data_IF_929340495630
#
_entry.id   IF_929340495630
#
_cell.length_a   1.000
_cell.length_b   1.000
_cell.length_c   1.000
_cell.angle_alpha   90.00
_cell.angle_beta   90.00
_cell.angle_gamma   90.00
#
_symmetry.space_group_name_H-M   'P 1'
#
loop_
_entity.id
_entity.type
_entity.pdbx_description
1 polymer ?
#
# COMPACT_ATOMS: atom_id res chain seq x y z
N UNK A 1 -62.48 -68.72 7.49
CA UNK A 1 -62.42 -67.14 6.38
C UNK A 1 -62.20 -66.06 7.65
N UNK A 2 -60.75 -65.71 7.95
CA UNK A 2 -60.30 -64.26 8.59
C UNK A 2 -59.88 -63.43 7.47
N UNK A 3 -60.18 -62.05 7.46
CA UNK A 3 -58.77 -61.19 7.75
C UNK A 3 -59.96 -60.04 8.50
N UNK A 4 -58.80 -59.51 9.62
CA UNK A 4 -59.02 -58.42 10.17
C UNK A 4 -57.96 -57.74 9.87
N UNK A 5 -58.50 -56.04 9.01
CA UNK A 5 -57.73 -55.27 8.57
C UNK A 5 -56.95 -54.53 9.74
N UNK A 6 -55.84 -54.71 10.01
CA UNK A 6 -55.26 -53.68 10.76
C UNK A 6 -54.76 -52.64 10.80
N UNK A 7 -55.18 -51.48 10.73
CA UNK A 7 -54.84 -50.03 10.00
C UNK A 7 -54.29 -49.40 11.10
N UNK A 8 -52.44 -49.60 10.54
CA UNK A 8 -50.90 -48.95 11.65
C UNK A 8 -50.67 -47.68 10.96
N UNK A 9 -51.16 -46.74 11.35
CA UNK A 9 -51.13 -45.34 11.47
C UNK A 9 -49.08 -44.75 11.58
N UNK A 10 -48.70 -44.67 10.65
CA UNK A 10 -46.96 -44.28 10.22
C UNK A 10 -47.11 -42.79 10.59
N UNK A 11 -46.88 -42.41 11.85
CA UNK A 11 -46.57 -40.77 12.14
C UNK A 11 -45.07 -39.99 11.31
N UNK A 12 -45.18 -40.32 10.38
CA UNK A 12 -43.62 -39.55 10.22
C UNK A 12 -43.44 -38.33 10.37
N UNK A 13 -42.55 -38.34 11.57
CA UNK A 13 -42.15 -37.05 12.29
C UNK A 13 -41.11 -36.75 10.89
N UNK A 14 -41.26 -35.78 10.35
CA UNK A 14 -40.34 -34.93 9.27
C UNK A 14 -39.29 -34.23 9.96
N UNK A 15 -38.23 -34.63 11.29
CA UNK A 15 -37.36 -33.91 11.46
C UNK A 15 -36.65 -33.12 10.00
N UNK A 16 -37.10 -31.95 9.96
CA UNK A 16 -36.83 -30.67 9.37
C UNK A 16 -35.32 -30.83 9.87
N UNK A 17 -34.68 -31.08 9.58
CA UNK A 17 -32.78 -30.79 9.24
C UNK A 17 -32.74 -29.33 8.70
N UNK A 18 -32.99 -28.40 9.39
CA UNK A 18 -32.36 -26.78 8.65
C UNK A 18 -30.81 -26.63 8.53
N UNK A 19 -30.34 -27.54 7.54
CA UNK A 19 -29.10 -27.10 7.15
C UNK A 19 -28.62 -25.80 7.21
N UNK A 20 -28.00 -25.52 8.40
CA UNK A 20 -28.03 -24.04 8.16
C UNK A 20 -26.53 -23.79 6.69
N UNK A 21 -27.19 -23.44 5.68
CA UNK A 21 -26.40 -22.90 4.65
C UNK A 21 -25.71 -21.86 5.13
N UNK A 22 -23.90 -22.79 5.10
CA UNK A 22 -22.85 -21.62 5.07
C UNK A 22 -23.57 -20.17 4.13
N UNK A 23 -23.49 -19.54 5.13
CA UNK A 23 -23.30 -18.25 3.48
C UNK A 23 -22.09 -17.14 3.76
N UNK A 24 -21.34 -17.29 4.36
CA UNK A 24 -19.55 -16.29 4.12
C UNK A 24 -18.86 -17.32 3.69
N UNK A 25 -17.73 -16.93 3.10
CA UNK A 25 -16.29 -17.69 2.85
C UNK A 25 -15.76 -17.56 3.90
N UNK A 26 -15.91 -16.47 4.46
CA UNK A 26 -14.93 -16.13 5.63
C UNK A 26 -15.54 -15.33 6.69
N UNK A 27 -15.27 -14.98 7.76
CA UNK A 27 -15.54 -14.64 8.85
C UNK A 27 -14.71 -14.18 9.54
N UNK A 28 -14.19 -12.81 10.30
CA UNK A 28 -13.38 -12.20 10.84
C UNK A 28 -13.73 -11.85 12.34
N UNK A 29 -13.56 -12.29 13.05
CA UNK A 29 -14.71 -12.50 14.63
C UNK A 29 -13.68 -11.69 15.72
N UNK A 30 -14.27 -11.08 16.19
CA UNK A 30 -13.98 -9.90 17.12
C UNK A 30 -13.14 -9.13 17.46
N UNK A 31 -12.81 -8.90 16.26
CA UNK A 31 -11.39 -7.83 16.09
C UNK A 31 -11.93 -6.61 15.98
N UNK A 32 -10.93 -5.53 16.20
CA UNK A 32 -10.71 -4.01 16.65
C UNK A 32 -10.90 -3.33 15.00
N UNK A 33 -12.24 -3.33 14.43
CA UNK A 33 -12.56 -2.66 12.68
C UNK A 33 -11.94 -1.44 13.00
N UNK A 34 -10.88 -0.75 11.93
CA UNK A 34 -10.18 0.47 11.96
C UNK A 34 -10.81 0.18 10.01
N UNK A 35 -11.97 0.96 9.88
CA UNK A 35 -12.22 1.49 8.58
C UNK A 35 -12.21 2.96 8.28
N UNK A 36 -11.22 3.71 8.13
CA UNK A 36 -11.36 5.08 7.69
C UNK A 36 -12.40 5.63 6.59
N UNK A 37 -12.93 5.09 5.53
CA UNK A 37 -13.91 5.47 4.50
C UNK A 37 -15.59 5.73 5.13
N UNK A 38 -15.49 4.93 5.83
CA UNK A 38 -16.77 4.35 6.70
C UNK A 38 -16.92 4.62 8.18
N UNK A 39 -16.02 5.52 8.56
CA UNK A 39 -15.96 6.42 10.37
C UNK A 39 -15.76 5.07 11.30
N UNK A 40 -15.51 4.02 10.75
CA UNK A 40 -15.97 3.15 12.11
C UNK A 40 -14.26 2.61 12.82
N UNK A 41 -14.38 2.31 13.84
CA UNK A 41 -13.65 2.73 15.24
C UNK A 41 -13.69 1.64 15.74
N UNK A 42 -13.87 0.30 16.04
CA UNK A 42 -14.20 -0.53 17.11
C UNK A 42 -14.27 -2.04 17.16
N UNK A 43 -14.62 -2.83 18.12
CA UNK A 43 -14.89 -4.12 17.96
C UNK A 43 -16.02 -4.61 17.08
N UNK A 44 -15.78 -5.29 16.20
CA UNK A 44 -16.87 -5.91 15.18
C UNK A 44 -16.30 -6.84 14.66
N UNK A 45 -17.64 -8.05 13.85
CA UNK A 45 -16.87 -8.72 13.20
C UNK A 45 -16.81 -8.01 11.39
N UNK A 46 -16.55 -9.15 10.57
CA UNK A 46 -16.68 -8.63 9.03
C UNK A 46 -16.69 -9.91 8.14
N UNK A 47 -17.58 -10.00 7.45
CA UNK A 47 -18.12 -11.76 6.71
C UNK A 47 -17.66 -10.82 5.15
N UNK A 48 -17.03 -11.95 4.84
CA UNK A 48 -16.53 -12.14 3.38
C UNK A 48 -17.75 -12.96 2.80
N UNK A 49 -17.87 -13.00 1.19
CA UNK A 49 -18.35 -13.79 0.30
C UNK A 49 -17.48 -13.85 -0.81
N UNK A 50 -16.88 -14.95 -1.47
CA UNK A 50 -16.30 -14.69 -2.20
C UNK A 50 -14.71 -13.38 -2.20
N UNK A 51 -15.07 -12.57 -3.20
CA UNK A 51 -13.95 -11.63 -3.41
C UNK A 51 -14.76 -9.87 -2.77
N UNK A 52 -15.66 -10.36 -2.36
CA UNK A 52 -16.76 -9.06 -1.70
C UNK A 52 -16.66 -9.29 -0.32
N UNK A 53 -16.22 -7.97 0.14
CA UNK A 53 -17.04 -7.79 1.67
C UNK A 53 -18.85 -7.64 1.72
N UNK A 54 -19.10 -8.74 2.34
CA UNK A 54 -20.57 -8.86 2.29
C UNK A 54 -21.46 -8.30 3.72
N UNK A 55 -20.56 -8.14 5.25
CA UNK A 55 -21.06 -7.95 6.04
C UNK A 55 -19.99 -6.84 7.29
N UNK A 56 -20.70 -5.63 7.78
CA UNK A 56 -19.86 -5.51 8.69
C UNK A 56 -20.91 -5.30 9.81
N UNK A 57 -20.55 -5.91 10.92
CA UNK A 57 -21.57 -6.02 12.67
C UNK A 57 -20.86 -6.12 13.24
N UNK A 58 -21.54 -5.91 14.62
CA UNK A 58 -21.11 -5.84 15.77
C UNK A 58 -20.94 -7.43 16.25
N UNK A 59 -22.11 -8.44 15.63
CA UNK A 59 -21.55 -9.60 16.06
C UNK A 59 -22.62 -10.36 14.79
N UNK A 60 -21.48 -11.40 14.48
CA UNK A 60 -22.24 -12.66 13.05
C UNK A 60 -21.66 -13.44 13.54
N UNK A 61 -22.69 -14.52 13.75
CA UNK A 61 -22.64 -16.22 13.90
C UNK A 61 -21.64 -17.01 12.93
N UNK A 62 -20.52 -17.11 13.94
CA UNK A 62 -19.30 -17.96 12.84
C UNK A 62 -19.73 -19.11 12.59
N UNK A 63 -21.19 -19.86 12.66
CA UNK A 63 -21.54 -21.28 11.99
C UNK A 63 -21.82 -20.98 10.26
N UNK A 64 -22.50 -19.66 10.27
CA UNK A 64 -22.49 -19.09 8.82
C UNK A 64 -20.92 -19.10 8.00
N UNK A 65 -19.77 -18.90 8.93
CA UNK A 65 -18.78 -19.01 7.89
C UNK A 65 -18.51 -20.33 7.33
N UNK A 66 -17.99 -20.63 5.91
CA UNK A 66 -16.60 -22.03 6.00
C UNK A 66 -15.38 -21.62 6.93
N UNK A 67 -14.95 -21.00 6.63
CA UNK A 67 -13.75 -20.13 7.97
C UNK A 67 -14.12 -19.07 8.34
N UNK A 68 -13.27 -19.16 9.52
CA UNK A 68 -13.72 -18.42 10.85
C UNK A 68 -12.14 -17.80 11.03
N UNK A 69 -11.61 -16.81 11.45
CA UNK A 69 -10.84 -15.76 11.77
C UNK A 69 -10.64 -15.67 13.12
N UNK A 70 -10.11 -16.23 14.21
CA UNK A 70 -10.14 -15.27 15.39
C UNK A 70 -9.55 -14.15 15.53
N UNK A 71 -9.92 -12.90 15.51
CA UNK A 71 -9.18 -11.90 15.42
C UNK A 71 -9.16 -11.26 16.89
N UNK A 72 -9.47 -11.51 17.77
CA UNK A 72 -9.86 -10.89 19.35
C UNK A 72 -8.61 -10.41 19.58
N UNK A 73 -8.35 -9.02 19.82
CA UNK A 73 -7.65 -8.28 20.52
C UNK A 73 -6.32 -7.92 19.22
N UNK A 74 -6.96 -7.95 18.35
CA UNK A 74 -6.24 -7.29 16.97
C UNK A 74 -6.88 -6.37 16.15
N UNK A 75 -6.54 -6.16 15.27
CA UNK A 75 -7.22 -4.78 14.56
C UNK A 75 -7.16 -5.45 13.57
N UNK A 76 -8.43 -5.21 12.84
CA UNK A 76 -8.57 -5.39 11.09
C UNK A 76 -8.96 -4.37 10.54
N UNK A 77 -8.40 -3.98 9.73
CA UNK A 77 -8.04 -3.42 8.43
C UNK A 77 -8.64 -3.49 7.24
N UNK A 78 -8.98 -2.52 6.16
CA UNK A 78 -8.42 -2.81 4.63
C UNK A 78 -7.27 -3.35 4.51
N UNK A 79 -7.34 -4.15 3.61
CA UNK A 79 -5.79 -4.65 3.06
C UNK A 79 -5.32 -3.01 2.71
N UNK A 80 -4.08 -3.28 3.22
CA UNK A 80 -2.58 -2.25 3.00
C UNK A 80 -2.60 -1.70 1.53
N UNK A 81 -2.02 -0.59 1.34
CA UNK A 81 -1.90 -0.33 -0.22
C UNK A 81 -0.43 0.48 -0.29
N UNK A 82 -0.11 -0.22 -0.35
CA UNK A 82 2.19 0.88 -1.23
C UNK A 82 2.10 0.87 -2.30
N UNK A 83 1.70 2.57 -2.19
CA UNK A 83 1.34 3.33 -3.34
C UNK A 83 3.01 3.51 -4.34
N UNK A 84 4.11 3.31 -3.42
CA UNK A 84 5.60 3.46 -3.86
C UNK A 84 5.88 2.52 -3.74
N UNK A 85 6.43 1.11 -4.33
CA UNK A 85 7.74 0.66 -4.58
C UNK A 85 8.10 -0.09 -5.83
N UNK A 86 9.01 -0.91 -6.04
CA UNK A 86 9.90 -1.47 -7.21
C UNK A 86 9.64 -2.75 -7.22
N UNK A 87 8.42 -3.27 -8.60
CA UNK A 87 8.10 -4.55 -8.38
C UNK A 87 8.72 -5.18 -10.27
N UNK A 88 9.12 -4.43 -10.94
CA UNK A 88 9.83 -5.08 -12.00
C UNK A 88 10.74 -5.40 -12.13
N UNK A 89 10.97 -6.85 -11.43
CA UNK A 89 12.06 -7.49 -10.54
C UNK A 89 12.47 -8.20 -12.49
N UNK A 90 13.60 -8.59 -12.76
CA UNK A 90 13.78 -9.11 -13.76
C UNK A 90 15.52 -9.29 -14.16
N UNK A 91 15.55 -10.10 -15.01
CA UNK A 91 17.37 -11.18 -15.33
C UNK A 91 18.27 -9.81 -15.97
N UNK A 92 18.03 -8.67 -16.63
CA UNK A 92 18.61 -7.66 -17.69
C UNK A 92 19.56 -6.90 -16.08
N UNK A 93 20.59 -7.73 -16.01
CA UNK A 93 21.49 -7.32 -15.43
C UNK A 93 22.29 -5.65 -15.82
N UNK A 94 22.43 -5.31 -16.78
CA UNK A 94 22.42 -3.85 -16.87
C UNK A 94 21.35 -2.52 -16.95
N UNK A 95 20.65 -3.07 -16.10
CA UNK A 95 19.35 -2.52 -15.92
C UNK A 95 19.37 -2.39 -14.27
N UNK A 96 18.28 -1.29 -13.94
CA UNK A 96 18.32 -0.74 -12.37
C UNK A 96 17.42 -1.39 -11.77
N UNK A 97 15.71 -0.82 -11.85
CA UNK A 97 14.64 -1.20 -11.80
C UNK A 97 13.69 -1.62 -12.72
N UNK A 98 13.50 -1.41 -14.24
CA UNK A 98 13.08 -1.87 -15.30
C UNK A 98 13.30 -3.25 -15.55
N UNK A 99 12.63 -4.47 -15.28
CA UNK A 99 13.45 -5.58 -15.86
C UNK A 99 14.47 -6.08 -15.19
N UNK A 100 14.77 -5.13 -13.77
CA UNK A 100 16.36 -5.18 -13.44
C UNK A 100 16.30 -6.64 -12.10
N UNK A 101 18.00 -6.13 -11.15
CA UNK A 101 17.53 -7.11 -10.49
C UNK A 101 17.38 -6.18 -8.72
N UNK A 102 17.19 -4.57 -9.32
CA UNK A 102 17.07 -3.59 -7.83
C UNK A 102 15.37 -3.62 -7.85
N UNK A 103 14.40 -4.16 -8.13
CA UNK A 103 13.19 -4.48 -7.75
C UNK A 103 13.23 -6.00 -7.70
N UNK A 104 11.49 -6.08 -6.92
CA UNK A 104 11.55 -7.08 -5.59
C UNK A 104 9.52 -7.76 -6.60
N UNK A 105 10.02 -8.91 -7.01
CA UNK A 105 8.71 -9.83 -6.49
C UNK A 105 7.80 -9.29 -5.49
N UNK A 106 6.75 -9.41 -6.17
CA UNK A 106 5.75 -8.64 -4.90
C UNK A 106 5.47 -9.41 -4.20
N UNK A 107 4.94 -11.06 -4.44
CA UNK A 107 4.12 -11.69 -3.38
C UNK A 107 5.07 -12.16 -2.06
N UNK A 108 6.47 -12.18 -2.70
CA UNK A 108 7.46 -12.43 -1.17
C UNK A 108 7.70 -11.34 -0.36
N UNK A 109 7.04 -10.25 -0.43
CA UNK A 109 7.11 -8.92 0.14
C UNK A 109 5.61 -8.40 0.84
N UNK A 110 5.14 -8.82 0.37
CA UNK A 110 3.81 -7.72 0.58
C UNK A 110 2.69 -8.80 1.35
N UNK A 111 2.55 -10.02 1.46
CA UNK A 111 1.50 -10.29 1.82
C UNK A 111 2.19 -10.48 3.61
N UNK A 112 2.94 -10.91 4.08
CA UNK A 112 3.53 -10.63 5.48
C UNK A 112 3.56 -9.54 6.10
N UNK A 113 3.19 -8.27 5.64
CA UNK A 113 2.80 -7.16 5.88
C UNK A 113 1.70 -6.32 5.83
N UNK A 114 0.78 -7.48 5.58
CA UNK A 114 -0.48 -6.56 5.40
C UNK A 114 -0.87 -6.34 3.82
N UNK A 115 -0.16 -5.90 2.81
CA UNK A 115 -0.36 -5.29 1.95
C UNK A 115 -0.94 -6.52 0.76
N UNK A 116 -2.19 -5.93 0.20
CA UNK A 116 -2.51 -6.69 -0.75
C UNK A 116 -2.59 -5.99 -1.90
N UNK A 117 -2.37 -4.50 -2.24
CA UNK A 117 -2.19 -4.15 -3.32
C UNK A 117 -0.73 -2.71 -3.39
N UNK A 118 0.12 -3.42 -4.40
CA UNK A 118 1.41 -2.26 -4.38
C UNK A 118 1.00 -1.52 -5.86
N UNK A 119 1.87 0.14 -6.15
CA UNK A 119 1.95 0.37 -6.96
C UNK A 119 3.12 0.64 -7.21
N UNK A 120 3.46 0.02 -8.37
CA UNK A 120 4.99 0.48 -9.06
C UNK A 120 5.41 1.79 -9.65
N UNK A 121 6.46 2.39 -9.08
CA UNK A 121 6.57 3.73 -9.07
C UNK A 121 7.01 4.09 -10.21
N UNK A 122 7.31 3.53 -11.38
CA UNK A 122 7.56 4.21 -12.56
C UNK A 122 8.70 3.18 -13.04
N UNK A 123 8.89 1.42 -13.03
CA UNK A 123 9.74 0.98 -13.33
C UNK A 123 9.33 0.31 -14.75
N UNK A 124 7.94 0.82 -14.70
CA UNK A 124 7.91 0.47 -16.57
C UNK A 124 7.70 2.13 -17.13
N UNK A 125 7.99 2.39 -18.56
CA UNK A 125 7.61 3.11 -19.18
C UNK A 125 6.33 2.91 -20.53
N UNK A 126 6.18 3.50 -21.76
CA UNK A 126 5.68 3.20 -22.38
C UNK A 126 6.14 2.07 -23.60
N UNK A 127 7.49 1.55 -23.30
CA UNK A 127 7.54 0.85 -24.06
C UNK A 127 7.94 -0.75 -23.62
N UNK A 128 8.56 -0.64 -22.01
CA UNK A 128 8.61 -1.54 -21.18
C UNK A 128 6.79 -2.25 -20.57
N UNK A 129 6.22 -1.49 -20.34
CA UNK A 129 4.99 -1.75 -20.08
C UNK A 129 4.53 -3.09 -20.33
N UNK A 130 4.49 -3.53 -21.59
CA UNK A 130 3.79 -5.32 -22.11
C UNK A 130 5.00 -6.22 -21.14
N UNK A 131 5.65 -6.19 -21.00
CA UNK A 131 6.92 -6.63 -20.74
C UNK A 131 6.25 -6.19 -19.36
N UNK A 132 6.60 -5.82 -18.35
CA UNK A 132 6.02 -5.66 -16.73
C UNK A 132 4.80 -6.13 -16.47
N UNK A 133 3.88 -6.23 -17.48
CA UNK A 133 2.41 -6.79 -16.93
C UNK A 133 2.56 -7.87 -17.05
N UNK A 134 3.06 -8.80 -18.36
CA UNK A 134 3.28 -10.00 -18.82
C UNK A 134 4.19 -10.89 -17.34
N UNK A 135 5.43 -9.95 -16.84
CA UNK A 135 6.09 -10.90 -16.54
C UNK A 135 5.86 -10.63 -14.74
N UNK A 136 5.26 -9.61 -14.22
CA UNK A 136 4.49 -9.23 -12.64
C UNK A 136 2.97 -9.12 -12.65
N UNK A 137 2.68 -8.37 -13.29
CA UNK A 137 1.50 -7.90 -12.86
C UNK A 137 0.52 -9.11 -13.24
N UNK A 138 0.80 -9.67 -14.04
CA UNK A 138 -0.43 -10.80 -14.44
C UNK A 138 -0.33 -12.29 -13.59
N UNK A 139 0.82 -12.47 -13.29
CA UNK A 139 1.33 -13.76 -12.13
C UNK A 139 1.13 -13.94 -10.72
N UNK A 140 1.00 -12.27 -10.49
CA UNK A 140 1.34 -12.05 -8.82
C UNK A 140 -0.05 -12.12 -8.56
N UNK A 141 0.12 -12.55 -7.46
CA UNK A 141 -1.37 -12.67 -6.15
C UNK A 141 -1.64 -11.29 -5.47
N UNK A 142 -0.42 -10.74 -5.51
CA UNK A 142 -0.69 -9.48 -5.37
C UNK A 142 -0.95 -8.56 -5.63
N UNK A 143 -2.30 -7.56 -5.82
CA UNK A 143 -2.57 -6.86 -6.81
C UNK A 143 -1.41 -5.55 -7.27
N UNK A 144 -0.60 -5.72 -8.37
CA UNK A 144 0.00 -5.04 -8.72
C UNK A 144 -0.37 -4.44 -9.60
N UNK A 145 -0.39 -2.89 -9.22
CA UNK A 145 -0.56 -1.47 -10.39
C UNK A 145 0.79 -0.37 -10.48
N UNK A 146 0.28 0.01 -11.31
CA UNK A 146 1.48 1.01 -11.97
C UNK A 146 1.47 2.77 -11.96
N UNK A 147 2.51 3.18 -12.07
CA UNK A 147 2.84 4.96 -11.90
C UNK A 147 3.65 4.35 -13.30
N UNK A 148 3.34 4.69 -14.81
CA UNK A 148 4.46 4.70 -15.71
C UNK A 148 5.23 5.78 -15.93
N UNK A 149 6.67 5.05 -15.82
CA UNK A 149 7.72 6.29 -16.39
C UNK A 149 7.25 7.39 -17.49
N UNK A 150 7.61 8.31 -17.80
CA UNK A 150 7.78 9.18 -18.43
C UNK A 150 8.49 8.58 -19.68
N UNK A 151 9.78 8.53 -18.77
CA UNK A 151 10.81 8.07 -20.09
C UNK A 151 10.12 7.03 -20.84
N UNK A 152 10.25 6.02 -22.37
CA UNK A 152 9.90 5.17 -22.71
C UNK A 152 10.43 3.90 -22.15
N UNK A 153 11.25 3.93 -21.80
CA UNK A 153 12.43 2.27 -21.44
C UNK A 153 12.35 2.34 -20.07
N UNK A 154 11.31 3.17 -19.16
CA UNK A 154 11.25 3.19 -17.68
C UNK A 154 12.69 3.68 -17.35
N UNK A 155 12.81 2.66 -15.66
CA UNK A 155 13.89 3.21 -15.01
C UNK A 155 14.55 2.34 -15.41
N UNK A 156 15.36 2.16 -16.56
CA UNK A 156 16.26 1.19 -16.78
C UNK A 156 17.66 1.97 -16.01
N UNK A 157 17.81 3.00 -15.68
CA UNK A 157 19.07 4.08 -14.96
C UNK A 157 19.94 4.36 -16.18
N UNK A 158 20.51 5.19 -15.31
CA UNK A 158 21.89 5.29 -16.07
C UNK A 158 21.59 7.02 -17.37
N UNK A 159 22.36 7.03 -18.46
CA UNK A 159 22.11 8.05 -19.77
C UNK A 159 20.22 7.92 -20.29
N UNK A 160 19.95 6.41 -20.32
CA UNK A 160 18.63 5.97 -20.46
C UNK A 160 17.22 6.58 -19.68
N UNK A 161 17.76 7.06 -18.41
CA UNK A 161 16.66 7.77 -17.44
C UNK A 161 16.70 9.36 -17.61
N UNK A 162 17.81 9.95 -17.87
CA UNK A 162 18.42 11.13 -18.67
C UNK A 162 17.81 11.61 -19.98
N UNK A 163 17.23 10.54 -20.98
CA UNK A 163 16.79 10.99 -22.17
C UNK A 163 15.34 11.81 -22.55
N UNK A 164 15.71 12.85 -22.25
CA UNK A 164 13.98 13.84 -22.84
C UNK A 164 13.42 13.40 -23.63
N UNK A 165 14.41 13.11 -24.88
CA UNK A 165 14.03 12.52 -26.74
C UNK A 165 13.07 11.28 -25.98
N UNK A 166 12.99 11.00 -25.37
CA UNK A 166 12.49 9.03 -24.71
C UNK A 166 11.06 9.97 -24.36
N UNK A 167 11.27 10.71 -23.41
CA UNK A 167 9.81 11.30 -22.49
C UNK A 167 8.82 11.77 -23.61
N UNK A 168 7.95 10.75 -23.63
CA UNK A 168 6.99 11.19 -24.39
C UNK A 168 5.25 10.94 -24.05
N UNK A 169 4.81 12.14 -24.00
CA UNK A 169 3.69 12.32 -23.36
C UNK A 169 2.56 12.06 -23.80
N UNK A 170 2.45 11.71 -25.27
CA UNK A 170 1.38 11.16 -25.76
C UNK A 170 1.26 9.38 -26.06
N UNK A 171 2.63 9.36 -25.91
CA UNK A 171 3.07 7.48 -25.90
C UNK A 171 2.29 6.89 -24.72
N UNK A 172 3.19 7.78 -23.64
CA UNK A 172 2.65 7.27 -22.38
C UNK A 172 1.13 7.51 -22.08
N UNK A 173 0.18 8.69 -22.21
CA UNK A 173 -1.38 8.96 -21.89
C UNK A 173 -1.54 7.58 -23.10
N UNK A 174 -1.24 7.54 -23.91
CA UNK A 174 -2.30 6.33 -24.96
C UNK A 174 -1.93 4.79 -24.26
N UNK A 175 -0.41 4.24 -23.69
CA UNK A 175 -0.29 3.38 -22.78
C UNK A 175 -1.09 3.17 -21.75
N UNK A 176 -1.29 3.90 -20.74
CA UNK A 176 -2.23 4.71 -20.01
C UNK A 176 -3.69 4.14 -20.19
N UNK A 177 -3.95 5.12 -21.14
CA UNK A 177 -5.53 4.57 -21.82
C UNK A 177 -6.31 3.65 -22.16
N UNK A 178 -5.00 2.68 -22.45
CA UNK A 178 -5.20 1.14 -23.20
C UNK A 178 -5.35 0.05 -21.90
N UNK A 179 -4.51 0.69 -21.00
CA UNK A 179 -4.45 -0.30 -19.37
C UNK A 179 -5.08 0.18 -18.68
N UNK A 180 -5.92 0.72 -18.57
CA UNK A 180 -6.96 1.26 -17.25
C UNK A 180 -7.03 0.82 -16.14
N UNK A 181 -7.12 -0.32 -16.41
CA UNK A 181 -7.18 -1.01 -14.84
C UNK A 181 -6.35 -1.44 -13.98
N UNK A 182 -4.62 -1.19 -14.58
CA UNK A 182 -3.82 -0.95 -14.12
C UNK A 182 -2.53 -0.18 -13.64
N UNK A 183 -2.66 0.67 -14.86
CA UNK A 183 -2.21 2.20 -14.81
C UNK A 183 -2.69 3.46 -14.29
N UNK A 184 -2.38 3.52 -12.69
CA UNK A 184 -3.15 4.35 -12.21
C UNK A 184 -2.19 6.00 -12.08
N UNK A 185 -1.21 6.35 -12.68
CA UNK A 185 -0.71 7.58 -13.08
C UNK A 185 0.70 7.50 -13.81
N UNK A 186 1.07 8.99 -13.78
CA UNK A 186 2.68 8.93 -14.59
C UNK A 186 3.74 9.16 -13.63
N UNK A 187 4.93 8.52 -13.80
CA UNK A 187 6.11 8.50 -12.84
C UNK A 187 7.25 9.72 -13.33
N UNK A 188 7.71 10.82 -12.44
CA UNK A 188 9.10 11.32 -13.09
C UNK A 188 9.76 10.70 -12.22
N UNK A 189 10.87 9.96 -12.62
CA UNK A 189 12.00 9.35 -11.72
C UNK A 189 13.70 9.96 -12.20
N UNK A 190 14.32 10.22 -10.77
CA UNK A 190 15.56 10.26 -10.71
C UNK A 190 16.03 11.42 -11.96
N UNK A 191 15.40 11.95 -12.51
CA UNK A 191 16.28 13.26 -13.43
C UNK A 191 16.65 14.07 -12.66
N UNK A 192 18.32 14.15 -13.76
CA UNK A 192 19.04 15.03 -12.93
C UNK A 192 19.58 16.11 -13.36
N UNK A 193 20.00 17.07 -12.72
CA UNK A 193 19.72 18.65 -13.56
C UNK A 193 18.65 19.87 -13.15
N UNK A 194 18.47 20.94 -14.12
CA UNK A 194 17.55 22.07 -13.53
C UNK A 194 16.28 22.18 -14.66
N UNK A 195 16.12 20.86 -15.37
CA UNK A 195 15.29 21.72 -16.67
C UNK A 195 14.25 20.95 -16.17
N UNK A 196 13.00 22.07 -16.19
CA UNK A 196 11.50 21.39 -16.03
C UNK A 196 10.85 20.76 -17.00
N UNK A 197 11.58 20.44 -18.18
CA UNK A 197 10.64 19.95 -19.58
C UNK A 197 10.36 18.31 -19.22
N UNK A 198 11.15 17.50 -18.23
CA UNK A 198 10.49 16.17 -17.73
C UNK A 198 9.12 16.49 -17.30
N UNK A 199 9.21 17.30 -16.23
CA UNK A 199 8.02 17.55 -15.51
C UNK A 199 7.13 17.95 -15.97
N UNK A 200 6.98 18.55 -16.74
CA UNK A 200 5.96 19.64 -17.49
C UNK A 200 5.52 17.98 -18.85
N UNK A 201 6.18 17.29 -19.16
CA UNK A 201 5.73 16.16 -19.86
C UNK A 201 5.13 15.14 -19.55
N UNK A 202 5.77 14.93 -18.24
CA UNK A 202 4.99 14.25 -17.10
C UNK A 202 3.64 14.48 -16.79
N UNK A 203 3.39 15.75 -16.30
CA UNK A 203 2.31 16.66 -16.05
C UNK A 203 1.45 16.42 -17.22
N UNK A 204 1.92 16.73 -18.52
CA UNK A 204 1.21 16.84 -19.85
C UNK A 204 0.59 15.20 -20.09
N UNK A 205 1.40 14.18 -20.03
CA UNK A 205 0.87 12.91 -20.23
C UNK A 205 -0.41 12.73 -18.50
N UNK A 206 -0.23 13.01 -17.41
CA UNK A 206 -0.83 13.03 -17.10
C UNK A 206 -2.65 13.69 -16.98
N UNK A 207 -2.17 14.95 -18.26
CA UNK A 207 -3.41 15.72 -18.21
C UNK A 207 -4.58 14.82 -19.26
N UNK A 208 -3.49 14.26 -20.27
CA UNK A 208 -3.86 13.71 -21.56
C UNK A 208 -5.02 12.69 -21.05
N UNK A 209 -4.18 11.30 -20.10
CA UNK A 209 -4.93 10.11 -19.48
C UNK A 209 -5.22 10.28 -18.33
N UNK A 210 -5.80 12.00 -17.89
CA UNK A 210 -6.66 12.35 -16.45
C UNK A 210 -5.92 11.26 -15.58
N UNK A 211 -4.80 11.49 -14.99
CA UNK A 211 -4.10 10.68 -14.31
C UNK A 211 -3.30 11.45 -13.40
N UNK A 212 -3.24 10.95 -12.10
CA UNK A 212 -1.56 11.54 -11.04
C UNK A 212 -0.51 11.82 -11.54
N UNK A 213 0.26 12.65 -11.16
CA UNK A 213 1.72 12.03 -11.70
C UNK A 213 2.52 12.31 -9.94
N UNK A 214 3.64 11.22 -10.06
CA UNK A 214 3.85 11.14 -8.81
C UNK A 214 5.63 11.55 -9.15
N UNK A 215 6.15 12.43 -8.78
CA UNK A 215 7.85 13.08 -8.64
C UNK A 215 8.94 12.57 -7.88
N UNK A 216 9.95 12.04 -8.35
CA UNK A 216 10.78 11.95 -7.16
C UNK A 216 12.14 12.47 -8.50
N UNK A 217 12.67 13.89 -8.14
CA UNK A 217 13.63 14.13 -8.88
C UNK A 217 15.47 13.33 -8.57
N UNK A 218 16.03 13.67 -9.50
CA UNK A 218 17.54 13.07 -9.54
C UNK A 218 18.01 14.18 -8.30
N UNK A 219 18.84 14.26 -8.59
CA UNK A 219 19.89 15.43 -7.63
C UNK A 219 20.20 16.62 -8.83
N UNK A 220 20.39 17.99 -7.91
CA UNK A 220 20.89 19.30 -8.80
C UNK A 220 21.28 20.01 -8.14
N UNK A 221 22.40 20.89 -8.26
CA UNK A 221 23.47 21.73 -7.73
C UNK A 221 23.61 22.97 -8.70
N UNK A 222 22.85 24.24 -8.14
CA UNK A 222 21.93 24.38 -7.09
C UNK A 222 20.69 23.22 -6.67
N UNK A 223 20.09 22.97 -5.80
CA UNK A 223 18.85 21.73 -5.65
C UNK A 223 17.73 22.43 -6.65
N UNK A 224 16.88 22.30 -7.31
CA UNK A 224 15.68 22.77 -8.04
C UNK A 224 14.63 23.17 -6.89
N UNK A 225 13.86 24.14 -6.92
CA UNK A 225 12.86 25.09 -6.48
C UNK A 225 11.98 24.01 -5.83
N UNK A 226 11.18 23.44 -4.95
CA UNK A 226 9.79 22.60 -4.86
C UNK A 226 8.68 23.60 -4.61
N UNK A 227 8.94 24.68 -4.36
CA UNK A 227 7.96 26.08 -4.72
C UNK A 227 7.59 26.10 -6.07
N UNK A 228 8.75 26.28 -6.87
CA UNK A 228 8.27 26.32 -8.12
C UNK A 228 7.58 24.76 -9.08
N UNK A 229 8.26 23.81 -8.29
CA UNK A 229 7.48 22.52 -8.87
C UNK A 229 5.85 22.78 -8.41
N UNK A 230 5.66 23.05 -7.44
CA UNK A 230 4.45 22.60 -6.36
C UNK A 230 3.21 23.88 -7.16
N UNK A 231 3.63 25.17 -7.16
CA UNK A 231 2.78 26.31 -7.57
C UNK A 231 3.08 25.94 -9.49
N UNK A 232 3.76 26.17 -9.88
CA UNK A 232 3.65 26.18 -11.44
C UNK A 232 3.58 24.55 -12.36
N UNK A 233 4.06 23.79 -11.67
CA UNK A 233 4.13 22.50 -12.44
C UNK A 233 3.33 21.80 -12.04
N UNK A 234 2.95 21.42 -11.16
CA UNK A 234 1.90 20.53 -10.71
C UNK A 234 0.57 20.79 -10.29
N UNK A 235 -0.52 20.12 -10.61
CA UNK A 235 -1.80 20.11 -10.55
C UNK A 235 -2.07 19.46 -9.18
N UNK A 236 -3.52 20.28 -8.56
CA UNK A 236 -4.15 19.66 -7.82
C UNK A 236 -4.60 17.87 -7.88
N UNK A 237 -4.05 17.23 -6.88
CA UNK A 237 -3.91 15.29 -7.06
C UNK A 237 -3.28 15.09 -7.55
N UNK A 238 -1.57 15.83 -7.85
CA UNK A 238 -0.41 15.50 -8.00
C UNK A 238 0.77 14.75 -6.85
N UNK A 239 1.42 14.40 -6.92
CA UNK A 239 2.21 13.61 -5.45
C UNK A 239 3.52 14.18 -5.64
N UNK A 240 3.69 14.68 -4.49
CA UNK A 240 5.76 14.62 -4.13
C UNK A 240 5.61 13.45 -3.21
N UNK A 241 6.51 12.83 -3.72
CA UNK A 241 7.13 11.21 -2.87
C UNK A 241 8.58 12.30 -2.24
N UNK A 242 8.92 11.41 -1.37
CA UNK A 242 9.94 11.21 -0.44
C UNK A 242 10.12 12.76 0.17
N UNK A 243 8.91 12.96 0.62
CA UNK A 243 8.33 14.25 1.39
C UNK A 243 9.38 14.68 2.81
N UNK A 244 9.63 13.27 3.10
CA UNK A 244 10.68 13.86 4.25
C UNK A 244 11.86 13.38 4.51
N UNK A 245 12.73 13.76 2.70
CA UNK A 245 13.84 13.82 2.72
C UNK A 245 15.07 14.67 3.01
N UNK A 246 16.14 14.60 3.05
CA UNK A 246 17.39 15.46 3.26
C UNK A 246 18.45 15.11 2.62
N UNK A 247 18.66 15.64 1.34
CA UNK A 247 19.76 15.36 0.28
C UNK A 247 20.24 16.67 0.08
N UNK A 248 21.41 16.87 0.00
CA UNK A 248 22.16 17.93 -0.52
C UNK A 248 21.96 18.71 -1.61
N UNK A 249 21.45 17.78 -2.58
CA UNK A 249 20.92 18.09 -3.97
C UNK A 249 19.67 18.09 -4.09
N UNK A 250 18.65 18.23 -3.49
CA UNK A 250 17.53 17.97 -3.27
C UNK A 250 17.09 19.08 -2.19
N UNK A 251 15.91 20.19 -2.44
CA UNK A 251 15.50 20.94 -1.62
C UNK A 251 14.34 20.16 -0.57
N UNK A 252 14.70 20.32 0.97
CA UNK A 252 13.86 19.62 1.76
C UNK A 252 12.57 20.57 2.20
N UNK A 253 11.84 20.11 2.28
CA UNK A 253 10.08 21.27 3.02
C UNK A 253 9.68 21.42 4.09
N UNK A 254 11.10 21.29 4.95
CA UNK A 254 11.77 21.95 5.88
C UNK A 254 12.41 23.16 6.09
N UNK A 255 12.55 24.38 6.58
CA UNK A 255 13.99 25.33 6.43
C UNK A 255 14.86 24.33 7.56
N UNK A 256 15.89 23.66 7.33
CA UNK A 256 16.70 23.17 8.21
C UNK A 256 17.05 23.87 9.06
N UNK A 257 17.57 24.78 8.93
CA UNK A 257 17.89 25.53 10.38
C UNK A 257 17.17 26.42 11.30
N UNK A 258 16.10 26.00 11.37
CA UNK A 258 14.69 26.31 11.75
C UNK A 258 14.05 25.24 12.52
N UNK A 259 13.45 24.36 11.54
CA UNK A 259 12.85 23.06 11.75
C UNK A 259 11.69 23.09 11.76
N UNK A 260 11.18 24.42 10.85
CA UNK A 260 9.86 24.91 10.22
C UNK A 260 9.36 24.41 8.93
N UNK A 261 7.73 24.23 9.33
CA UNK A 261 7.81 23.70 7.82
C UNK A 261 7.42 25.17 6.45
N UNK A 262 8.15 25.19 5.26
CA UNK A 262 7.83 26.22 4.58
C UNK A 262 6.83 26.59 4.57
N UNK A 263 6.51 27.69 4.23
CA UNK A 263 5.73 28.20 4.42
C UNK A 263 4.22 27.80 2.85
N UNK A 264 4.95 28.08 1.76
CA UNK A 264 4.73 27.60 0.61
C UNK A 264 4.27 26.19 1.08
N UNK A 265 4.74 25.03 1.73
CA UNK A 265 4.30 23.79 1.52
C UNK A 265 2.75 23.35 1.54
N UNK A 266 2.66 24.35 3.13
CA UNK A 266 1.15 24.60 3.12
C UNK A 266 0.01 24.86 2.01
N UNK A 267 1.01 26.09 1.61
CA UNK A 267 -0.56 26.25 0.19
C UNK A 267 -0.49 25.47 -0.90
N UNK A 268 0.74 24.64 -1.25
CA UNK A 268 0.83 23.44 -2.15
C UNK A 268 -0.41 22.67 -1.31
N UNK A 269 -0.28 22.20 -0.31
CA UNK A 269 -1.57 21.20 0.66
C UNK A 269 -3.02 21.55 0.09
N UNK A 270 -2.59 23.24 0.64
CA UNK A 270 -4.58 23.70 0.05
C UNK A 270 -4.54 23.47 -0.96
N UNK A 271 -3.64 24.06 -2.13
CA UNK A 271 -3.56 23.35 -3.73
C UNK A 271 -4.30 22.18 -4.05
N UNK A 272 -3.92 21.02 -2.84
CA UNK A 272 -4.52 19.92 -3.31
C UNK A 272 -3.31 19.08 -3.82
N UNK A 273 -1.84 19.30 -3.63
CA UNK A 273 -0.46 18.54 -3.79
C UNK A 273 -0.12 17.55 -2.70
N UNK A 274 -0.32 16.26 -2.86
CA UNK A 274 -0.05 15.29 -2.00
C UNK A 274 1.20 15.23 -1.70
N UNK A 275 1.42 14.51 -0.39
CA UNK A 275 2.28 14.61 0.19
C UNK A 275 2.88 13.17 0.46
N UNK A 276 3.56 12.22 -0.26
CA UNK A 276 3.77 10.81 0.13
C UNK A 276 5.24 10.38 0.58
N UNK A 277 4.95 9.30 1.49
CA UNK A 277 6.37 9.15 2.21
C UNK A 277 8.00 8.86 1.33
N UNK A 278 7.26 7.73 0.55
CA UNK A 278 8.25 6.96 -0.37
C UNK A 278 9.66 6.85 0.28
N UNK A 279 9.65 5.90 1.54
CA UNK A 279 10.75 5.90 2.40
C UNK A 279 11.90 5.94 1.89
N UNK A 280 11.97 4.60 0.85
CA UNK A 280 13.51 4.72 0.25
C UNK A 280 14.34 4.21 1.03
N UNK A 281 15.72 4.01 -0.06
CA UNK A 281 17.02 3.99 0.56
C UNK A 281 17.58 5.01 1.32
N UNK A 282 17.20 6.61 1.04
CA UNK A 282 18.23 7.18 1.59
C UNK A 282 16.73 8.58 1.54
N UNK A 283 15.43 8.21 1.14
CA UNK A 283 14.50 9.71 0.93
C UNK A 283 14.01 9.69 2.39
N UNK A 284 14.14 8.96 3.41
CA UNK A 284 13.94 9.41 4.57
C UNK A 284 14.27 10.54 6.04
N UNK A 285 14.71 11.21 6.25
CA UNK A 285 15.21 11.67 7.68
C UNK A 285 14.53 12.28 8.65
N UNK A 286 14.62 11.53 9.86
CA UNK A 286 14.26 11.79 10.87
C UNK A 286 14.01 13.25 11.64
N UNK A 287 15.41 14.22 10.91
CA UNK A 287 15.30 15.29 10.98
C UNK A 287 14.16 16.18 10.20
N UNK A 288 13.74 15.55 9.10
CA UNK A 288 12.83 15.91 8.49
C UNK A 288 11.03 15.93 9.13
N UNK A 289 11.53 14.26 9.42
CA UNK A 289 10.42 14.03 9.66
C UNK A 289 9.42 14.62 10.74
N UNK A 290 10.17 14.31 12.04
CA UNK A 290 9.69 14.25 13.64
C UNK A 290 9.46 16.10 13.64
N UNK A 291 10.27 17.11 13.35
CA UNK A 291 9.57 18.41 13.38
C UNK A 291 8.20 18.36 12.52
N UNK A 292 8.21 17.81 11.11
CA UNK A 292 6.70 17.74 10.41
C UNK A 292 5.92 17.57 11.25
N UNK A 293 5.93 16.11 11.80
CA UNK A 293 4.65 15.64 12.84
C UNK A 293 4.54 16.07 14.04
N UNK A 294 5.59 16.64 14.44
CA UNK A 294 5.17 17.58 16.22
C UNK A 294 4.91 19.06 15.52
N UNK A 295 4.68 19.06 14.14
CA UNK A 295 3.81 20.74 13.75
C UNK A 295 2.35 20.26 13.54
N UNK A 296 2.15 18.68 13.26
CA UNK A 296 1.10 18.33 12.74
C UNK A 296 0.77 18.44 11.35
N UNK A 297 1.82 18.14 10.80
CA UNK A 297 2.16 18.13 9.43
C UNK A 297 2.50 16.71 8.82
N UNK A 298 1.31 15.59 9.02
CA UNK A 298 1.70 14.67 8.68
C UNK A 298 1.53 14.42 6.89
N UNK A 299 2.14 13.13 6.52
CA UNK A 299 1.62 12.67 5.32
C UNK A 299 0.57 12.61 4.53
N UNK A 300 -0.06 12.68 3.52
CA UNK A 300 -0.99 12.22 2.50
C UNK A 300 -1.58 10.40 2.85
N UNK A 301 -0.09 10.21 2.29
CA UNK A 301 0.15 8.77 2.40
C UNK A 301 1.32 7.99 2.90
N UNK A 302 1.67 6.47 3.18
CA UNK A 302 2.81 5.99 3.82
C UNK A 302 2.85 4.63 2.41
N UNK A 303 4.65 4.93 2.29
CA UNK A 303 4.76 4.38 1.81
C UNK A 303 5.93 4.23 1.43
N UNK A 304 6.70 2.90 1.23
CA UNK A 304 8.12 2.24 1.70
C UNK A 304 9.01 2.91 0.48
N UNK A 305 8.44 2.92 -0.51
CA UNK A 305 10.03 2.78 -1.62
C UNK A 305 10.47 1.64 -1.42
N UNK A 306 10.51 0.58 -1.67
CA UNK A 306 10.68 -0.88 -1.55
C UNK A 306 11.46 -1.07 -2.68
N UNK A 307 13.10 -1.58 -2.26
CA UNK A 307 13.68 -2.33 -3.37
C UNK A 307 14.95 -2.85 -2.94
N UNK A 308 15.69 -3.74 -3.24
CA UNK A 308 16.86 -4.53 -3.08
C UNK A 308 17.85 -3.29 -1.89
N UNK A 309 18.08 -2.37 -1.83
CA UNK A 309 18.74 -0.82 -1.49
C UNK A 309 17.88 -1.02 0.14
N UNK A 310 16.83 -0.76 -0.19
CA UNK A 310 15.90 -0.77 1.02
C UNK A 310 15.39 -1.57 2.09
N UNK A 311 15.27 -2.73 1.79
CA UNK A 311 14.35 -3.93 2.08
C UNK A 311 14.91 -4.56 3.69
N UNK A 312 16.62 -4.34 3.47
CA UNK A 312 17.20 -4.97 4.46
C UNK A 312 17.79 -3.44 5.28
N UNK A 313 17.75 -2.32 4.79
CA UNK A 313 18.16 -1.19 5.51
C UNK A 313 17.16 -0.77 6.91
N UNK A 314 17.55 0.67 6.86
CA UNK A 314 16.42 1.58 7.59
C UNK A 314 14.55 1.40 7.54
N UNK A 315 13.98 1.13 6.25
CA UNK A 315 13.02 1.38 5.77
C UNK A 315 12.25 -0.39 6.10
N UNK A 316 12.97 -1.78 5.64
CA UNK A 316 12.46 -2.78 5.81
C UNK A 316 11.48 -3.23 5.05
N UNK A 317 10.14 -2.78 5.96
CA UNK A 317 8.70 -3.05 4.92
C UNK A 317 8.05 -1.87 5.58
N UNK A 318 6.66 -1.70 5.32
CA UNK A 318 5.39 -0.91 5.33
C UNK A 318 4.74 -1.00 6.96
N UNK A 319 4.79 -2.25 7.33
CA UNK A 319 4.77 -1.95 8.80
C UNK A 319 5.58 -1.66 9.75
N UNK A 320 7.17 -1.50 9.15
CA UNK A 320 7.87 -0.88 10.04
C UNK A 320 7.77 0.53 9.72
N UNK A 321 7.63 1.17 8.69
CA UNK A 321 7.59 2.72 7.91
C UNK A 321 6.33 3.02 8.67
N UNK A 322 4.71 2.20 8.80
CA UNK A 322 3.82 2.53 9.39
C UNK A 322 3.91 2.90 11.38
N UNK A 323 4.98 1.69 12.14
CA UNK A 323 5.45 1.51 13.08
C UNK A 323 6.08 3.16 13.30
N UNK A 324 6.94 3.50 12.45
CA UNK A 324 8.04 4.80 12.64
C UNK A 324 6.80 5.79 13.07
N UNK A 325 5.83 6.14 11.83
CA UNK A 325 5.08 7.33 12.47
C UNK A 325 3.82 7.09 14.12
N UNK A 326 3.91 5.70 14.05
CA UNK A 326 3.46 6.02 15.49
C UNK A 326 4.17 5.81 16.25
N UNK A 327 5.33 6.02 16.09
CA UNK A 327 6.92 6.58 16.98
C UNK A 327 7.05 7.54 17.16
N UNK A 328 6.56 8.64 15.90
CA UNK A 328 6.57 9.98 16.02
C UNK A 328 5.36 10.42 16.69
N UNK A 329 4.18 9.88 16.61
CA UNK A 329 3.26 10.67 17.80
C UNK A 329 1.84 10.37 16.16
N UNK A 330 1.57 10.16 15.62
CA UNK A 330 0.80 9.96 14.48
C UNK A 330 -0.10 8.72 15.39
N UNK A 331 -1.34 8.82 15.66
CA UNK A 331 -2.40 8.25 15.75
C UNK A 331 -2.71 6.52 14.64
N UNK A 332 -3.01 5.47 15.43
CA UNK A 332 -3.45 4.47 14.62
C UNK A 332 -4.07 4.73 13.72
N UNK A 333 -5.57 5.15 13.84
CA UNK A 333 -6.14 5.68 12.64
C UNK A 333 -5.96 6.19 11.72
N UNK A 334 -4.75 7.23 12.15
CA UNK A 334 -4.22 8.31 10.86
C UNK A 334 -3.23 7.36 10.10
N UNK A 335 -2.65 6.54 10.68
CA UNK A 335 -1.81 5.70 9.78
C UNK A 335 -2.15 4.76 9.22
N UNK A 336 -3.30 3.82 9.92
CA UNK A 336 -4.48 3.37 8.68
C UNK A 336 -4.72 3.77 7.46
N UNK A 337 -5.17 5.14 7.49
CA UNK A 337 -6.10 5.88 6.96
C UNK A 337 -4.99 6.57 5.47
N UNK A 338 -3.50 6.50 6.24
CA UNK A 338 -2.69 7.01 5.54
C UNK A 338 -1.57 5.76 4.51
N UNK A 339 -2.02 4.48 4.68
CA UNK A 339 -1.54 2.84 4.64
C UNK A 339 -2.67 2.38 3.83
N UNK A 340 -4.32 2.98 3.70
CA UNK A 340 -5.50 2.45 3.44
C UNK A 340 -6.11 3.11 2.21
N UNK A 341 -6.80 3.77 2.55
CA UNK A 341 -8.06 5.14 2.06
C UNK A 341 -7.39 6.12 1.23
N UNK A 342 -6.54 6.98 2.14
CA UNK A 342 -5.62 8.08 1.60
C UNK A 342 -4.81 7.28 0.04
N UNK A 343 -4.09 6.38 -0.21
CA UNK A 343 -3.27 6.14 -1.41
C UNK A 343 -4.18 5.42 -1.95
N UNK A 344 -5.73 4.86 -2.01
CA UNK A 344 -6.56 4.39 -2.69
C UNK A 344 -7.68 5.67 -3.62
N UNK A 345 -7.82 6.93 -2.36
CA UNK A 345 -7.85 8.20 -3.31
C UNK A 345 -7.06 8.79 -4.10
N UNK A 346 -5.56 9.12 -3.47
CA UNK A 346 -4.33 9.26 -4.25
C UNK A 346 -4.19 8.83 -5.65
N UNK A 347 -4.43 7.79 -5.76
CA UNK A 347 -4.43 6.45 -7.14
C UNK A 347 -5.61 6.78 -8.14
N UNK A 348 -7.00 7.12 -7.65
CA UNK A 348 -8.06 7.19 -8.10
C UNK A 348 -8.77 5.15 -8.29
N UNK A 349 -8.33 5.04 -6.83
CA UNK A 349 -9.35 3.69 -7.07
C UNK A 349 -10.06 3.30 -5.58
N UNK A 350 -11.38 4.27 -5.52
CA UNK A 350 -11.59 4.38 -4.49
C UNK A 350 -12.64 2.96 -4.38
N UNK A 351 -12.18 1.67 -4.75
CA UNK A 351 -13.04 0.09 -4.78
C UNK A 351 -12.39 -0.40 -3.66
N UNK A 352 -10.99 -0.08 -3.09
CA UNK A 352 -9.75 -0.13 -2.58
C UNK A 352 -10.10 0.39 -1.24
N UNK A 353 -9.04 0.23 -0.24
CA UNK A 353 -9.06 0.99 1.00
C UNK A 353 -9.76 1.03 1.66
N UNK A 354 -11.33 0.47 1.35
CA UNK A 354 -12.12 0.06 2.46
C UNK A 354 -12.69 -1.18 2.59
N UNK A 355 -13.53 -1.54 4.28
CA UNK A 355 -14.51 -2.32 4.29
C UNK A 355 -15.64 -2.28 4.11
N UNK A 356 -16.12 -1.41 2.97
CA UNK A 356 -17.45 -0.91 2.47
C UNK A 356 -17.97 -2.12 2.61
N UNK A 357 -19.41 -2.98 2.55
CA UNK A 357 -20.31 -3.73 2.27
C UNK A 357 -20.30 -3.50 0.75
N UNK A 358 -20.46 -4.76 0.27
CA UNK A 358 -19.67 -4.55 -1.94
C UNK A 358 -19.21 -3.97 -2.18
N UNK A 359 -17.87 -3.81 -1.25
CA UNK A 359 -16.36 -3.66 -2.15
C UNK A 359 -15.52 -4.76 -2.21
N UNK A 360 -14.33 -4.67 -2.05
CA UNK A 360 -13.61 -5.89 -2.94
C UNK A 360 -13.30 -6.11 -1.18
N UNK A 361 -12.84 -7.17 -0.99
CA UNK A 361 -12.16 -8.70 -0.04
C UNK A 361 -11.03 -8.52 0.12
N UNK A 362 -10.32 -7.35 1.15
CA UNK A 362 -8.98 -6.91 0.94
C UNK A 362 -8.63 -6.53 2.45
N UNK A 363 -8.56 -7.68 3.15
CA UNK A 363 -8.31 -6.98 4.46
C UNK A 363 -6.65 -7.22 5.42
N UNK A 364 -6.63 -6.58 5.88
CA UNK A 364 -4.64 -6.81 6.82
C UNK A 364 -5.65 -7.36 8.36
N UNK A 365 -5.27 -7.81 8.78
CA UNK A 365 -5.03 -8.32 10.51
C UNK A 365 -3.64 -7.71 11.09
N UNK A 366 -3.70 -6.95 11.71
CA UNK A 366 -2.71 -6.38 12.69
C UNK A 366 -2.87 -6.34 14.23
N UNK A 367 -1.40 -6.67 14.64
CA UNK A 367 -1.15 -6.49 16.20
C UNK A 367 -0.74 -5.45 16.28
N UNK A 368 -0.72 -4.68 17.52
CA UNK A 368 0.32 -3.98 17.70
C UNK A 368 1.06 -4.54 19.27
N UNK A 369 2.16 -4.90 18.88
CA UNK A 369 3.07 -5.40 20.05
C UNK A 369 3.52 -4.47 21.13
N UNK A 370 3.22 -4.74 22.19
CA UNK A 370 3.81 -3.57 23.59
C UNK A 370 5.01 -4.29 24.07
N UNK A 371 6.16 -3.78 24.24
CA UNK A 371 7.63 -4.52 24.66
C UNK A 371 8.01 -4.87 25.87
N UNK A 372 6.92 -6.26 25.96
CA UNK A 372 7.33 -7.06 27.06
C UNK A 372 7.70 -8.03 27.02
N UNK A 373 8.73 -8.62 26.24
CA UNK A 373 9.39 -10.04 25.98
C UNK A 373 10.14 -9.92 27.86
N UNK A 374 10.02 -11.49 27.90
CA UNK A 374 11.98 -12.37 28.77
C UNK A 374 12.46 -12.76 27.87
N UNK A 375 13.97 -13.08 27.66
CA UNK A 375 14.65 -12.87 28.93
C UNK A 375 16.05 -11.68 28.56
N UNK A 376 15.91 -10.77 27.65
CA UNK A 376 17.24 -9.96 27.28
C UNK A 376 16.60 -9.05 26.17
N UNK A 377 15.25 -8.59 26.74
CA UNK A 377 14.19 -7.42 26.20
C UNK A 377 14.87 -5.69 26.79
N UNK A 378 14.73 -4.71 25.29
CA UNK A 378 15.37 -3.58 26.41
C UNK A 378 13.81 -2.97 26.34
N UNK A 379 12.46 -3.69 26.33
CA UNK A 379 11.47 -2.80 26.77
C UNK A 379 10.96 -2.15 25.84
N UNK A 380 12.15 -2.08 24.59
CA UNK A 380 11.47 -1.01 23.57
C UNK A 380 11.92 -1.42 22.04
N UNK A 381 10.77 -1.13 21.36
CA UNK A 381 11.49 -1.34 19.78
C UNK A 381 12.24 0.15 18.62
N UNK A 382 13.25 -0.76 18.41
CA UNK A 382 14.41 0.38 17.98
C UNK A 382 14.18 1.10 16.51
N UNK A 383 13.95 2.14 15.81
CA UNK A 383 14.03 2.68 15.17
C UNK A 383 15.21 3.55 14.65
N UNK A 384 15.64 3.12 13.15
CA UNK A 384 16.68 4.45 12.41
C UNK A 384 16.33 4.79 11.22
N UNK A 385 16.91 5.66 10.90
CA UNK A 385 16.95 5.96 9.19
C UNK A 385 18.29 6.43 8.45
N UNK A 386 18.12 6.36 7.34
CA UNK A 386 19.91 6.40 6.40
C UNK A 386 20.68 7.71 7.10
N UNK A 387 20.34 8.49 8.26
CA UNK A 387 20.98 9.26 8.86
C UNK A 387 21.82 8.74 10.09
N UNK A 388 21.27 7.56 10.29
CA UNK A 388 21.69 6.77 11.68
C UNK A 388 21.40 7.46 12.91
N UNK A 389 20.19 8.34 12.65
CA UNK A 389 19.43 8.80 13.72
C UNK A 389 18.64 7.76 14.40
N UNK A 390 18.43 7.75 15.71
CA UNK A 390 17.47 6.73 16.38
C UNK A 390 16.40 7.21 17.09
N UNK A 391 15.68 6.67 17.03
CA UNK A 391 13.68 6.53 17.97
C UNK A 391 14.02 5.24 18.65
N UNK A 392 12.87 5.09 19.45
CA UNK A 392 12.53 3.84 20.47
C UNK A 392 10.91 4.28 20.12
N UNK A 393 10.52 2.94 20.62
CA UNK A 393 9.02 2.96 20.66
C UNK A 393 8.63 2.06 21.56
N UNK A 394 7.74 1.90 22.42
CA UNK A 394 7.09 0.91 23.13
C UNK A 394 5.70 -0.16 22.55
N UNK A 395 5.59 0.59 21.36
CA UNK A 395 4.52 -0.07 20.65
C UNK A 395 5.52 -0.21 18.97
N UNK A 396 5.03 -1.20 17.80
CA UNK A 396 5.61 -1.62 17.09
C UNK A 396 4.18 -3.10 16.42
N UNK A 397 4.20 -2.38 14.97
CA UNK A 397 2.74 -3.10 14.18
C UNK A 397 3.52 -4.52 13.95
N UNK A 398 2.77 -5.43 13.90
CA UNK A 398 3.07 -7.05 13.30
C UNK A 398 1.36 -7.50 12.26
N UNK A 399 1.63 -8.14 11.56
CA UNK A 399 0.62 -8.21 10.46
C UNK A 399 0.58 -9.99 11.41
N UNK A 400 -0.79 -10.11 11.14
CA UNK A 400 -1.25 -11.70 11.65
C UNK A 400 -1.77 -12.80 10.78
N UNK A 401 -2.38 -11.77 9.81
CA UNK A 401 -3.63 -12.36 8.30
C UNK A 401 -3.38 -11.35 7.71
N UNK A 402 -3.23 -11.60 6.28
CA UNK A 402 -3.78 -11.03 4.57
C UNK A 402 -4.84 -11.69 4.41
N UNK A 403 -5.65 -11.26 3.86
CA UNK A 403 -6.71 -11.69 2.88
C UNK A 403 -6.40 -10.75 1.76
N UNK A 404 -6.62 -11.56 0.18
CA UNK A 404 -6.19 -10.71 -0.58
C UNK A 404 -7.65 -11.89 -2.07
N UNK A 405 -8.60 -10.55 -2.46
CA UNK A 405 -10.01 -11.28 -2.92
C UNK A 405 -10.48 -12.46 -2.47
N UNK A 406 -10.67 -12.39 -1.35
CA UNK A 406 -11.45 -13.63 -0.09
C UNK A 406 -10.74 -14.08 -0.34
N UNK A 407 -9.81 -14.40 -0.03
CA UNK A 407 -8.83 -15.76 0.49
C UNK A 407 -7.56 -15.08 1.39
N UNK A 408 -7.59 -16.25 2.28
CA UNK A 408 -6.40 -16.11 3.15
C UNK A 408 -5.04 -16.60 2.24
N UNK A 409 -4.10 -15.26 2.01
CA UNK A 409 -2.71 -15.29 1.57
C UNK A 409 -1.58 -15.32 2.72
N UNK A 410 -2.02 -15.06 3.73
CA UNK A 410 -1.05 -15.04 5.05
C UNK A 410 -1.67 -15.02 5.97
N UNK A 411 -1.09 -16.28 6.80
CA UNK A 411 -1.77 -16.81 8.46
C UNK A 411 -0.41 -16.85 9.68
N UNK A 412 0.09 -15.98 10.14
CA UNK A 412 1.34 -16.01 10.74
C UNK A 412 0.89 -17.29 11.65
N UNK A 413 0.05 -17.18 12.79
CA UNK A 413 -0.14 -18.27 13.58
C UNK A 413 -0.88 -18.81 13.76
N UNK A 414 -1.41 -19.17 12.11
CA UNK A 414 -2.77 -20.20 12.13
C UNK A 414 -4.37 -20.05 12.99
N UNK A 415 -4.12 -18.57 12.52
CA UNK A 415 -5.68 -18.12 13.89
C UNK A 415 -6.96 -18.39 12.65
N UNK A 416 -6.81 -18.81 11.79
CA UNK A 416 -8.51 -19.28 10.72
C UNK A 416 -8.50 -20.91 11.09
N UNK A 417 -9.78 -20.69 11.03
CA UNK A 417 -10.49 -22.24 10.99
C UNK A 417 -11.67 -22.52 10.09
N UNK A 418 -11.54 -23.62 9.49
CA UNK A 418 -10.62 -24.88 9.38
C UNK A 418 -9.53 -24.04 8.40
N UNK A 419 -7.85 -24.61 8.74
CA UNK A 419 -6.69 -24.00 7.63
C UNK A 419 -7.04 -24.66 6.58
N UNK A 420 -7.14 -24.13 5.87
CA UNK A 420 -6.67 -24.66 4.12
C UNK A 420 -5.83 -24.38 4.01
N UNK A 421 -4.97 -25.87 4.34
CA UNK A 421 -3.41 -26.30 3.68
C UNK A 421 -3.73 -26.34 1.93
N UNK A 422 -3.03 -25.39 1.31
CA UNK A 422 -2.39 -26.22 -0.22
C UNK A 422 -2.92 -27.62 -0.38
N UNK A 423 -3.65 -28.26 -1.08
CA UNK A 423 -3.28 -29.31 -1.16
C UNK A 423 -1.80 -29.81 -2.19
N UNK A 424 -1.19 -30.62 -1.57
CA UNK A 424 0.10 -31.27 -1.82
C UNK A 424 -0.02 -31.14 -3.35
N UNK A 425 0.98 -30.84 -3.96
CA UNK A 425 1.15 -30.57 -5.54
C UNK A 425 1.16 -32.17 -5.97
N UNK A 426 0.25 -32.25 -6.85
CA UNK A 426 0.27 -33.23 -7.98
C UNK A 426 1.07 -33.22 -9.21
#
# INVERSE_FOLDING_TARGET
MKKIILSMGLLMACCSISANAQKYTIIIKGGHVIDPKNNINGIMDVALNGDTVKSVAKNIDPKLGIQVVDAKGMYVTPGLIDMHSHNFYGTKMDQTYSNGPNALAPDGFTFRTGVTTVVDAGCAGWKSFPDFKKQTIDISKTRVLSFLNIVGEGMRGGTYEQNIADMDPVNTARVAKENPDYVVGVKLAHFNGHDWTPTDKAVEAGKLANIPVMVDFGGSTPALSIEELFMQHLRPGDIFTHCFGQLSSREPILDVKTGKIKPFVYEARKKGILFDVGYGGISFAFSQAIPAVKSGFYPNTISTDIHTGSMNAAMKDMLNVMSKFLAMGMDLPSVIKASTWAPAQAIHREKLGSLTVGGLADVAVLRVLKGNFSMNDTGVFGFFDYTGTKITSKEKLECELTIRAGKVVYDLNGITTPLVVASKRN
#
